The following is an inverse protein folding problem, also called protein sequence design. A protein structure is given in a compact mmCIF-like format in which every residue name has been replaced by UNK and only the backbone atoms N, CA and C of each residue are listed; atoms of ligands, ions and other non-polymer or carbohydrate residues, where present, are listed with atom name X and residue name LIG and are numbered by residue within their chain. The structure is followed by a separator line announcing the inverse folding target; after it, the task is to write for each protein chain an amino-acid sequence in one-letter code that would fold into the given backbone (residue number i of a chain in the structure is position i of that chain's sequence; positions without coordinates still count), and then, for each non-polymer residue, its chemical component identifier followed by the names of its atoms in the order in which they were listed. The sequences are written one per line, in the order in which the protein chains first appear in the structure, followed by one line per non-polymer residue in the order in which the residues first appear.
data_IF_997736937193
#
_entry.id   IF_997736937193
#
_cell.length_a   1.000
_cell.length_b   1.000
_cell.length_c   1.000
_cell.angle_alpha   90.00
_cell.angle_beta   90.00
_cell.angle_gamma   90.00
#
_symmetry.space_group_name_H-M   'P 1'
#
loop_
_entity.id
_entity.type
_entity.pdbx_description
1 polymer ?
#
# COMPACT_ATOMS: atom_id res chain seq x y z
N UNK A 1 78.23 15.12 -24.29
CA UNK A 1 78.92 15.14 -22.59
C UNK A 1 78.14 16.63 -22.67
N UNK A 2 78.27 17.42 -20.96
CA UNK A 2 77.82 18.56 -20.74
C UNK A 2 77.60 19.44 -21.88
N UNK A 3 76.97 20.93 -21.52
CA UNK A 3 75.50 21.65 -20.96
C UNK A 3 75.71 23.07 -21.18
N UNK A 4 74.24 23.53 -21.06
CA UNK A 4 74.06 24.85 -20.83
C UNK A 4 74.94 25.63 -22.86
N UNK A 5 74.57 26.57 -22.85
CA UNK A 5 73.85 27.85 -22.23
C UNK A 5 73.17 28.36 -23.49
N UNK A 6 72.55 29.81 -23.77
CA UNK A 6 72.42 30.62 -23.47
C UNK A 6 71.02 31.77 -23.57
N UNK A 7 70.99 33.01 -23.17
CA UNK A 7 69.97 34.07 -23.68
C UNK A 7 70.58 35.70 -24.72
N UNK A 8 69.47 35.87 -25.34
CA UNK A 8 69.71 37.25 -25.96
C UNK A 8 69.95 37.70 -26.51
N UNK A 9 69.14 38.41 -27.22
CA UNK A 9 68.92 39.51 -28.62
C UNK A 9 67.54 40.71 -27.80
N UNK A 10 67.49 42.14 -27.95
CA UNK A 10 66.56 42.63 -27.80
C UNK A 10 66.53 43.85 -28.91
N UNK A 11 65.21 44.65 -28.59
CA UNK A 11 65.45 46.16 -28.99
C UNK A 11 65.41 46.61 -30.67
N UNK A 12 65.18 47.55 -31.44
CA UNK A 12 63.75 48.29 -30.89
C UNK A 12 63.45 49.15 -32.33
N UNK A 13 62.45 49.62 -32.63
CA UNK A 13 61.90 50.92 -33.18
C UNK A 13 60.31 50.51 -33.68
N UNK A 14 59.66 51.35 -33.80
CA UNK A 14 58.84 53.32 -33.52
C UNK A 14 58.44 53.67 -34.05
N UNK A 15 57.18 54.04 -33.27
CA UNK A 15 55.92 55.17 -34.10
C UNK A 15 54.69 54.05 -34.86
N UNK A 16 53.66 54.68 -34.53
CA UNK A 16 52.19 55.39 -34.68
C UNK A 16 52.42 56.33 -36.06
N UNK A 17 50.94 56.37 -36.61
CA UNK A 17 49.97 56.37 -35.49
C UNK A 17 48.83 56.35 -36.87
N UNK A 18 47.67 56.14 -36.76
CA UNK A 18 46.15 57.09 -35.72
C UNK A 18 45.38 56.60 -35.52
N UNK A 19 44.12 56.59 -34.43
CA UNK A 19 42.43 56.27 -34.42
C UNK A 19 41.85 56.90 -35.30
N UNK A 20 40.66 56.38 -36.11
CA UNK A 20 39.37 56.35 -36.49
C UNK A 20 38.64 55.13 -35.85
N UNK A 21 36.88 55.84 -35.39
CA UNK A 21 35.93 54.97 -35.06
C UNK A 21 34.89 54.72 -35.60
N UNK A 22 34.20 53.75 -35.89
CA UNK A 22 33.17 53.60 -36.30
C UNK A 22 32.14 52.62 -35.77
N UNK A 23 31.32 52.06 -35.52
CA UNK A 23 30.31 51.24 -34.92
C UNK A 23 29.52 50.16 -36.17
N UNK A 24 30.12 49.14 -35.95
CA UNK A 24 29.00 47.97 -35.13
C UNK A 24 29.08 46.63 -35.15
N UNK A 25 29.07 45.99 -33.79
CA UNK A 25 28.26 44.61 -33.62
C UNK A 25 28.65 43.53 -34.37
N UNK A 26 29.51 42.54 -33.58
CA UNK A 26 29.27 40.70 -34.06
C UNK A 26 29.24 40.51 -33.25
N UNK A 27 28.32 38.80 -33.75
CA UNK A 27 28.21 38.32 -32.44
C UNK A 27 29.23 37.33 -32.10
N UNK A 28 29.39 37.05 -30.57
CA UNK A 28 29.68 35.87 -30.35
C UNK A 28 29.17 34.96 -30.47
N UNK A 29 29.39 33.60 -30.50
CA UNK A 29 29.19 32.11 -30.87
C UNK A 29 29.11 31.83 -28.94
N UNK A 30 27.86 31.22 -28.50
CA UNK A 30 27.77 30.35 -27.34
C UNK A 30 28.03 29.05 -26.99
N UNK A 31 28.76 28.06 -27.27
CA UNK A 31 28.93 26.71 -27.35
C UNK A 31 27.82 26.52 -25.86
N UNK A 32 26.62 25.45 -26.27
CA UNK A 32 25.67 25.22 -25.51
C UNK A 32 26.30 23.89 -24.73
N UNK A 33 26.59 24.52 -23.12
CA UNK A 33 27.18 23.03 -22.50
C UNK A 33 26.05 22.10 -22.11
N UNK A 34 25.66 21.15 -22.94
CA UNK A 34 24.61 19.95 -22.63
C UNK A 34 24.59 19.62 -21.14
N UNK A 35 23.79 20.53 -19.82
CA UNK A 35 23.96 20.40 -18.63
C UNK A 35 22.79 18.60 -18.52
N UNK A 36 23.85 17.75 -18.11
CA UNK A 36 23.21 16.37 -17.50
C UNK A 36 22.45 16.42 -16.25
N UNK A 37 20.76 16.47 -16.87
CA UNK A 37 19.83 16.65 -15.56
C UNK A 37 20.42 15.25 -14.86
N UNK A 38 20.51 15.35 -13.54
CA UNK A 38 20.42 14.30 -12.89
C UNK A 38 19.52 14.13 -12.59
N UNK A 39 19.28 12.82 -12.73
CA UNK A 39 17.60 12.49 -12.78
C UNK A 39 17.75 12.16 -10.52
N UNK A 40 16.61 13.33 -9.94
CA UNK A 40 16.89 13.10 -8.49
C UNK A 40 16.41 11.85 -8.23
N UNK A 41 17.31 11.00 -7.90
CA UNK A 41 16.98 9.20 -7.37
C UNK A 41 15.68 9.24 -6.46
N UNK A 42 14.35 9.14 -7.01
CA UNK A 42 13.17 9.08 -6.47
C UNK A 42 13.59 7.67 -5.14
N UNK A 43 13.51 8.40 -3.79
CA UNK A 43 13.39 7.30 -2.93
C UNK A 43 12.54 6.23 -3.13
N UNK A 44 12.29 5.28 -3.90
CA UNK A 44 10.99 4.20 -3.43
C UNK A 44 11.19 4.15 -2.11
N UNK A 45 9.82 4.29 -1.70
CA UNK A 45 9.15 4.29 -0.27
C UNK A 45 9.10 2.24 0.07
N UNK A 46 9.74 2.36 0.94
CA UNK A 46 9.63 0.20 1.39
C UNK A 46 8.15 -0.02 1.05
N UNK A 47 7.31 0.44 1.93
CA UNK A 47 6.18 0.32 2.01
C UNK A 47 5.46 1.52 1.84
N UNK A 48 4.30 1.82 1.17
CA UNK A 48 2.58 2.76 0.44
C UNK A 48 1.38 2.43 0.57
N UNK A 49 1.17 3.12 1.29
CA UNK A 49 -0.50 3.19 1.22
C UNK A 49 -0.62 4.04 -0.23
N UNK A 50 -1.51 3.31 -0.68
CA UNK A 50 -2.14 3.79 -2.35
C UNK A 50 -3.77 4.42 -2.10
N UNK A 51 -3.80 5.44 -2.02
CA UNK A 51 -5.50 6.20 -2.03
C UNK A 51 -6.69 5.82 -2.97
N UNK A 52 -6.06 4.97 -3.78
CA UNK A 52 -6.82 3.84 -4.78
C UNK A 52 -6.48 2.88 -5.12
N UNK A 53 -7.73 1.75 -5.80
CA UNK A 53 -6.71 0.36 -6.40
C UNK A 53 -6.46 0.39 -7.66
N UNK A 54 -6.85 1.63 -8.13
CA UNK A 54 -6.38 1.91 -9.84
C UNK A 54 -5.03 2.72 -10.05
N UNK A 55 -4.25 2.90 -8.54
CA UNK A 55 -2.89 3.67 -8.56
C UNK A 55 -1.73 2.89 -8.90
N UNK A 56 -0.94 3.20 -10.01
CA UNK A 56 0.56 2.48 -10.16
C UNK A 56 1.48 3.25 -9.00
N UNK A 57 2.45 2.06 -9.03
CA UNK A 57 3.28 2.49 -7.89
C UNK A 57 4.74 1.61 -8.40
N UNK A 58 5.61 2.43 -7.95
CA UNK A 58 7.20 1.93 -7.77
C UNK A 58 7.43 1.20 -6.21
N UNK A 59 6.86 1.09 -4.91
CA UNK A 59 6.78 0.73 -3.41
C UNK A 59 6.99 -1.15 -4.24
N UNK A 60 7.48 -1.71 -3.08
CA UNK A 60 7.45 -2.86 -3.18
C UNK A 60 6.68 -3.86 -2.01
N UNK A 61 6.11 -3.33 -1.01
CA UNK A 61 5.36 -3.71 -0.49
C UNK A 61 4.33 -2.45 -0.72
N UNK A 62 3.27 -2.61 -1.00
CA UNK A 62 1.52 -1.71 -0.98
C UNK A 62 0.89 -1.89 -0.39
N UNK A 63 0.01 -1.01 0.22
CA UNK A 63 -1.14 -1.19 0.50
C UNK A 63 -2.28 -0.61 0.34
N UNK A 64 -3.78 -0.72 0.22
CA UNK A 64 -4.57 -0.27 -0.24
C UNK A 64 -6.15 -0.29 0.59
N UNK A 65 -6.64 0.68 0.93
CA UNK A 65 -7.82 0.50 2.47
C UNK A 65 -9.15 1.34 2.00
N UNK A 66 -10.38 0.96 1.96
CA UNK A 66 -11.77 1.62 1.79
C UNK A 66 -11.65 2.47 2.84
N UNK A 67 -10.67 2.95 3.56
CA UNK A 67 -10.98 4.12 4.60
C UNK A 67 -11.14 5.92 4.09
N UNK A 68 -10.03 5.43 3.49
CA UNK A 68 -9.79 6.81 2.56
C UNK A 68 -11.42 7.19 1.56
N UNK A 69 -11.24 6.28 0.66
CA UNK A 69 -12.61 6.44 -0.23
C UNK A 69 -13.57 6.47 0.38
N UNK A 70 -13.87 6.30 2.01
CA UNK A 70 -15.51 6.47 2.55
C UNK A 70 -14.86 7.97 3.36
N UNK A 71 -14.06 8.44 3.49
CA UNK A 71 -13.78 9.95 3.78
C UNK A 71 -14.52 10.83 2.70
N UNK A 72 -13.58 10.12 1.44
CA UNK A 72 -13.65 11.03 0.25
C UNK A 72 -15.47 10.82 -0.25
N UNK A 73 -15.90 10.01 0.17
CA UNK A 73 -17.49 9.54 -0.10
C UNK A 73 -17.82 10.79 0.49
N UNK A 74 -18.43 10.50 1.77
CA UNK A 74 -18.71 11.82 2.91
C UNK A 74 -18.85 12.89 2.64
N UNK A 75 -17.45 13.81 2.13
CA UNK A 75 -17.04 14.89 1.13
C UNK A 75 -17.66 15.03 -0.08
N UNK A 76 -17.63 14.56 -0.69
CA UNK A 76 -18.38 14.06 -1.99
C UNK A 76 -20.24 14.62 -1.82
N UNK A 77 -20.38 13.43 -1.15
CA UNK A 77 -21.77 13.36 -0.64
C UNK A 77 -22.51 14.24 -0.35
N UNK A 78 -22.34 14.72 1.20
CA UNK A 78 -22.56 15.25 2.72
C UNK A 78 -22.23 16.65 2.47
N UNK A 79 -21.75 16.98 1.37
CA UNK A 79 -20.68 18.46 1.14
C UNK A 79 -20.60 19.61 0.18
N UNK A 80 -20.12 18.57 -0.67
CA UNK A 80 -19.63 19.21 -1.87
C UNK A 80 -21.34 18.67 -2.84
N UNK A 81 -21.94 17.80 -2.26
CA UNK A 81 -22.84 17.68 -3.02
C UNK A 81 -22.92 16.92 -4.66
N UNK A 82 -21.49 16.22 -5.10
CA UNK A 82 -20.93 15.82 -6.19
C UNK A 82 -18.99 15.68 -6.77
N UNK A 83 -19.10 15.05 -7.54
CA UNK A 83 -17.87 14.85 -8.07
C UNK A 83 -16.95 16.07 -7.92
N UNK A 84 -15.60 15.90 -7.48
CA UNK A 84 -14.68 17.01 -6.76
C UNK A 84 -13.37 17.22 -7.92
N UNK A 85 -13.77 18.74 -8.19
CA UNK A 85 -12.86 19.05 -8.84
C UNK A 85 -11.88 20.46 -8.43
N UNK A 86 -10.47 19.83 -9.02
CA UNK A 86 -9.97 21.17 -8.41
C UNK A 86 -10.12 22.48 -8.96
N UNK A 87 -9.30 23.51 -8.99
CA UNK A 87 -8.98 24.92 -9.80
C UNK A 87 -8.41 24.70 -10.45
N UNK A 88 -8.13 24.84 -12.09
CA UNK A 88 -7.18 23.96 -13.19
C UNK A 88 -7.21 22.53 -13.40
N UNK A 89 -5.88 22.07 -13.27
CA UNK A 89 -5.95 20.25 -13.58
C UNK A 89 -6.74 19.57 -12.45
N UNK A 90 -7.26 18.70 -12.65
CA UNK A 90 -7.74 17.91 -11.65
C UNK A 90 -7.35 16.51 -11.75
N UNK A 91 -6.67 16.46 -10.66
CA UNK A 91 -5.69 14.86 -10.86
C UNK A 91 -6.19 13.52 -10.99
N UNK A 92 -5.55 12.59 -11.56
CA UNK A 92 -5.89 11.53 -11.81
C UNK A 92 -6.40 10.54 -10.58
N UNK A 93 -5.82 10.62 -9.85
CA UNK A 93 -6.25 10.29 -8.79
C UNK A 93 -7.36 10.57 -8.12
N UNK A 94 -7.77 11.96 -8.43
CA UNK A 94 -8.74 12.58 -7.88
C UNK A 94 -10.17 11.89 -8.65
N UNK A 95 -9.79 11.83 -10.20
CA UNK A 95 -11.04 11.13 -11.41
C UNK A 95 -11.06 9.84 -11.02
N UNK A 96 -10.09 8.85 -9.73
CA UNK A 96 -10.69 7.42 -9.74
C UNK A 96 -11.35 7.40 -8.58
N UNK A 97 -11.01 8.64 -7.63
CA UNK A 97 -11.59 8.58 -5.93
C UNK A 97 -13.05 8.92 -6.58
N UNK A 98 -13.28 9.84 -7.52
CA UNK A 98 -14.70 10.42 -8.04
C UNK A 98 -15.67 9.17 -8.58
N UNK A 99 -15.31 8.24 -8.98
CA UNK A 99 -15.71 7.06 -8.86
C UNK A 99 -16.49 6.18 -7.89
N UNK A 100 -15.99 6.68 -7.00
CA UNK A 100 -16.29 5.85 -5.65
C UNK A 100 -16.47 4.49 -4.82
N UNK A 101 -15.55 3.88 -5.64
CA UNK A 101 -15.49 2.48 -6.24
C UNK A 101 -15.16 1.61 -5.11
N UNK A 102 -15.13 1.65 -3.88
CA UNK A 102 -15.80 1.15 -2.50
C UNK A 102 -17.20 2.63 -2.15
N UNK A 103 -18.01 1.55 -1.03
CA UNK A 103 -18.81 2.20 -0.29
C UNK A 103 -19.17 1.76 0.76
N UNK A 104 -19.86 2.13 1.40
CA UNK A 104 -20.99 1.49 2.85
C UNK A 104 -21.36 0.54 2.65
N UNK A 105 -21.76 0.17 1.31
CA UNK A 105 -22.91 -0.94 0.93
C UNK A 105 -21.84 -2.37 0.64
N UNK A 106 -20.10 -2.12 0.96
CA UNK A 106 -19.31 -3.36 0.56
C UNK A 106 -18.88 -3.67 1.43
N UNK A 107 -19.26 -3.18 2.73
CA UNK A 107 -18.90 -3.56 4.27
C UNK A 107 -20.09 -3.52 4.93
N UNK A 108 -20.03 -4.27 6.18
CA UNK A 108 -21.18 -4.55 7.16
C UNK A 108 -21.28 -3.33 7.98
N UNK A 109 -22.11 -2.83 8.14
CA UNK A 109 -22.62 -1.29 8.75
C UNK A 109 -22.10 -1.16 10.01
N UNK A 110 -21.96 -2.54 10.66
CA UNK A 110 -21.01 -2.76 12.27
C UNK A 110 -19.39 -2.51 12.35
N UNK A 111 -19.03 -2.32 11.06
CA UNK A 111 -17.37 -2.55 10.95
C UNK A 111 -17.23 -1.11 10.55
N UNK A 112 -17.91 -0.10 9.94
CA UNK A 112 -17.48 1.61 9.78
C UNK A 112 -17.94 2.43 10.41
N UNK A 113 -17.68 3.60 10.70
CA UNK A 113 -17.51 4.66 11.89
C UNK A 113 -17.67 5.99 10.34
N UNK A 114 -17.99 6.91 10.76
CA UNK A 114 -18.20 7.45 9.82
C UNK A 114 -18.75 9.38 10.44
N UNK A 115 -18.34 10.36 9.95
CA UNK A 115 -18.50 11.56 10.64
C UNK A 115 -17.92 13.03 10.19
N UNK A 116 -19.10 14.04 9.98
CA UNK A 116 -18.24 14.76 9.13
C UNK A 116 -18.78 15.98 10.07
N UNK A 117 -18.63 17.84 10.09
CA UNK A 117 -19.14 19.02 10.69
C UNK A 117 -17.97 20.08 10.86
N UNK A 118 -17.93 20.99 11.90
CA UNK A 118 -17.38 22.00 11.76
C UNK A 118 -16.28 21.98 12.55
N UNK A 119 -15.09 22.30 12.87
CA UNK A 119 -14.13 21.69 13.62
C UNK A 119 -14.42 22.15 14.80
N UNK A 120 -14.43 21.41 16.28
CA UNK A 120 -14.98 22.24 17.55
C UNK A 120 -14.55 20.84 18.16
N UNK A 121 -14.40 21.23 19.82
CA UNK A 121 -14.42 20.10 20.74
C UNK A 121 -15.31 19.37 21.26
N UNK A 122 -16.74 19.53 20.67
CA UNK A 122 -17.99 18.60 20.22
C UNK A 122 -18.07 17.73 19.52
N UNK A 123 -17.38 18.19 18.10
CA UNK A 123 -17.07 17.48 17.17
C UNK A 123 -16.18 16.09 17.92
N UNK A 124 -15.10 16.60 18.41
CA UNK A 124 -14.12 15.59 18.83
C UNK A 124 -14.68 14.34 19.87
N UNK A 125 -15.07 14.89 20.75
CA UNK A 125 -16.16 14.02 21.40
C UNK A 125 -17.12 13.01 21.51
N UNK A 126 -17.82 13.48 19.59
CA UNK A 126 -18.61 12.97 19.08
C UNK A 126 -17.99 11.64 18.42
N UNK A 127 -17.06 11.79 18.04
CA UNK A 127 -16.60 11.27 17.14
C UNK A 127 -16.04 10.08 17.80
N UNK A 128 -15.12 10.40 19.34
CA UNK A 128 -14.26 10.06 19.88
C UNK A 128 -15.57 8.95 20.86
N UNK A 129 -16.39 9.62 21.10
CA UNK A 129 -17.96 8.74 21.65
C UNK A 129 -18.41 7.72 20.77
N UNK A 130 -18.85 8.07 19.21
CA UNK A 130 -18.92 7.03 18.19
C UNK A 130 -18.13 6.39 18.65
N UNK A 131 -16.18 5.59 18.02
CA UNK A 131 -15.94 4.64 18.20
C UNK A 131 -15.86 4.07 18.97
N UNK A 132 -15.82 4.75 20.58
CA UNK A 132 -15.90 3.84 21.44
C UNK A 132 -17.07 2.86 21.67
N UNK A 133 -18.37 3.68 21.46
CA UNK A 133 -19.51 2.88 21.29
C UNK A 133 -19.41 1.95 20.82
N UNK A 134 -18.87 1.70 19.34
CA UNK A 134 -19.32 1.28 17.93
C UNK A 134 -17.89 -0.07 17.97
N UNK A 135 -17.05 0.09 18.39
CA UNK A 135 -15.81 -0.32 18.37
C UNK A 135 -15.09 -0.79 19.50
N UNK A 136 -15.31 -0.36 20.87
CA UNK A 136 -14.83 -0.33 21.98
C UNK A 136 -13.03 0.43 21.83
N UNK A 137 -12.84 1.39 20.87
CA UNK A 137 -11.52 1.70 19.92
C UNK A 137 -10.86 3.30 21.04
N UNK A 138 -10.22 3.63 20.44
CA UNK A 138 -9.84 5.29 20.56
C UNK A 138 -9.11 5.43 19.18
N UNK A 139 -9.28 6.89 18.97
CA UNK A 139 -8.27 6.55 17.56
C UNK A 139 -6.83 7.83 17.27
N UNK A 140 -5.59 7.04 16.97
CA UNK A 140 -4.20 7.92 16.81
C UNK A 140 -4.63 9.06 16.04
N UNK A 141 -5.57 9.50 15.18
CA UNK A 141 -5.18 10.98 14.52
C UNK A 141 -6.06 11.50 15.16
N UNK A 142 -6.57 11.62 16.21
CA UNK A 142 -7.23 12.86 16.59
C UNK A 142 -6.67 14.24 17.36
N UNK A 143 -5.59 13.40 17.97
CA UNK A 143 -4.95 14.52 18.71
C UNK A 143 -3.85 15.01 17.93
N UNK A 144 -4.15 14.90 16.73
CA UNK A 144 -2.66 15.38 15.61
C UNK A 144 -3.38 16.41 14.91
N UNK A 145 -4.12 17.18 15.56
CA UNK A 145 -5.58 18.20 14.68
C UNK A 145 -6.19 19.20 16.21
N UNK A 146 -5.83 20.59 15.66
CA UNK A 146 -6.46 21.56 16.18
C UNK A 146 -8.07 21.48 16.14
N UNK A 147 -8.44 21.44 17.71
CA UNK A 147 -10.05 21.62 17.84
C UNK A 147 -10.58 23.03 18.24
N UNK A 148 -9.59 23.51 18.11
CA UNK A 148 -10.38 25.13 18.31
C UNK A 148 -11.64 25.48 17.54
N UNK A 149 -12.67 26.32 17.87
CA UNK A 149 -13.79 26.23 17.30
C UNK A 149 -13.87 27.03 16.14
N UNK A 150 -13.75 26.75 14.94
CA UNK A 150 -13.44 26.95 13.77
C UNK A 150 -14.55 26.94 12.89
N UNK A 151 -15.49 27.60 12.06
CA UNK A 151 -16.54 27.52 11.55
C UNK A 151 -16.46 27.63 9.98
N UNK A 152 -15.26 27.82 9.73
CA UNK A 152 -14.76 28.39 8.29
C UNK A 152 -13.93 26.90 7.86
N UNK A 153 -13.49 25.90 8.70
CA UNK A 153 -12.67 24.44 8.90
C UNK A 153 -13.91 23.44 9.18
N UNK A 154 -13.90 22.73 8.14
CA UNK A 154 -14.87 21.15 7.98
C UNK A 154 -13.57 20.18 8.23
N UNK A 155 -14.27 19.82 9.26
CA UNK A 155 -13.52 17.56 9.66
C UNK A 155 -14.44 16.64 9.36
N UNK A 156 -14.01 15.72 8.29
CA UNK A 156 -14.12 14.40 7.66
C UNK A 156 -13.51 13.54 8.26
N UNK A 157 -14.13 12.22 8.72
CA UNK A 157 -13.44 11.42 9.71
C UNK A 157 -14.43 9.87 9.16
N UNK A 158 -13.39 9.02 8.82
CA UNK A 158 -14.02 7.67 8.74
C UNK A 158 -13.18 6.62 9.97
N UNK A 159 -13.58 5.39 9.86
CA UNK A 159 -13.01 4.97 10.75
C UNK A 159 -12.99 3.56 10.59
N UNK A 160 -12.79 2.42 9.56
CA UNK A 160 -13.07 0.99 9.47
C UNK A 160 -12.13 -0.23 10.21
N UNK A 161 -12.99 -0.97 11.05
CA UNK A 161 -12.29 -1.91 12.00
C UNK A 161 -12.86 -3.83 11.86
N UNK A 162 -11.92 -4.18 11.62
CA UNK A 162 -12.32 -5.74 11.59
C UNK A 162 -11.62 -6.81 12.17
N UNK A 163 -12.26 -7.52 12.93
CA UNK A 163 -11.26 -8.53 13.92
C UNK A 163 -12.30 -9.66 13.58
N UNK A 164 -11.53 -10.60 13.05
CA UNK A 164 -12.38 -11.91 12.45
C UNK A 164 -11.47 -13.25 12.78
N UNK A 165 -11.85 -14.64 13.45
CA UNK A 165 -11.00 -15.59 13.01
C UNK A 165 -11.70 -16.48 12.47
N UNK A 166 -10.47 -17.42 11.79
CA UNK A 166 -10.62 -19.00 10.42
C UNK A 166 -11.58 -19.63 11.38
N UNK A 167 -11.95 -20.16 10.53
CA UNK A 167 -13.30 -21.42 11.08
C UNK A 167 -12.75 -22.00 11.93
N UNK A 168 -11.24 -22.66 11.83
CA UNK A 168 -10.06 -23.22 13.00
C UNK A 168 -8.98 -22.77 13.27
N UNK A 169 -8.45 -22.45 13.81
CA UNK A 169 -6.73 -21.54 13.80
C UNK A 169 -6.19 -22.66 13.21
N UNK A 170 -5.28 -22.56 12.19
CA UNK A 170 -4.20 -23.14 11.86
C UNK A 170 -3.21 -23.54 12.20
N UNK A 171 -2.21 -24.72 12.02
CA UNK A 171 -1.25 -25.02 12.41
C UNK A 171 0.01 -23.82 12.66
N UNK A 172 1.11 -23.94 13.81
CA UNK A 172 2.11 -23.30 13.51
C UNK A 172 2.71 -23.87 12.71
N UNK A 173 3.73 -23.02 11.99
CA UNK A 173 4.80 -24.47 11.25
C UNK A 173 6.44 -23.39 11.66
N UNK A 174 7.72 -23.61 11.08
CA UNK A 174 8.63 -23.90 12.06
C UNK A 174 8.79 -22.42 11.12
N UNK A 175 9.84 -21.45 11.97
CA UNK A 175 10.53 -20.27 10.78
C UNK A 175 11.48 -20.57 9.81
N UNK A 176 11.08 -19.35 8.63
CA UNK A 176 12.01 -19.81 7.23
C UNK A 176 12.34 -18.27 6.69
N UNK A 177 12.91 -18.47 5.77
CA UNK A 177 13.57 -17.63 4.92
C UNK A 177 12.10 -17.01 4.28
N UNK A 178 11.66 -15.52 3.89
CA UNK A 178 11.02 -15.11 2.64
C UNK A 178 11.71 -14.90 1.99
N UNK A 179 11.03 -15.34 0.65
CA UNK A 179 11.69 -15.15 -0.90
C UNK A 179 13.21 -15.28 -0.81
N UNK A 180 14.03 -14.22 -1.30
CA UNK A 180 15.71 -14.59 -1.24
C UNK A 180 16.36 -14.15 -0.24
N UNK A 181 15.61 -13.48 1.32
CA UNK A 181 15.89 -12.94 2.25
C UNK A 181 16.73 -13.96 3.13
N UNK A 182 17.49 -14.57 3.22
CA UNK A 182 17.93 -15.45 3.78
C UNK A 182 18.80 -15.15 5.35
N UNK A 183 18.50 -13.45 5.66
CA UNK A 183 19.02 -13.09 6.79
C UNK A 183 17.54 -12.93 7.88
N UNK A 184 16.64 -12.58 7.12
CA UNK A 184 15.24 -12.75 7.83
C UNK A 184 14.30 -13.71 8.41
N UNK A 185 14.12 -15.14 8.73
CA UNK A 185 13.13 -15.88 9.33
C UNK A 185 12.07 -15.44 9.49
N UNK A 186 10.67 -15.43 8.65
CA UNK A 186 9.45 -15.70 8.86
C UNK A 186 9.12 -16.50 9.79
N UNK A 187 8.29 -15.88 10.78
CA UNK A 187 6.92 -17.11 11.49
C UNK A 187 5.88 -17.24 10.22
N UNK A 188 6.00 -18.79 9.97
CA UNK A 188 4.58 -18.93 9.35
C UNK A 188 3.56 -20.05 10.31
N UNK A 189 2.51 -20.10 9.12
CA UNK A 189 1.32 -20.62 9.61
C UNK A 189 0.93 -21.85 8.32
N UNK A 190 0.04 -22.61 8.81
CA UNK A 190 -1.08 -23.30 7.66
C UNK A 190 -1.44 -24.48 7.65
N UNK A 191 -1.09 -25.46 6.72
CA UNK A 191 -1.39 -26.85 7.04
C UNK A 191 -0.46 -27.89 5.69
N UNK A 192 0.09 -28.65 6.64
CA UNK A 192 1.51 -29.96 6.53
C UNK A 192 0.77 -31.37 6.77
N UNK A 193 1.72 -32.00 6.15
CA UNK A 193 1.14 -33.73 6.27
C UNK A 193 0.73 -34.45 7.42
N UNK A 194 1.51 -33.67 8.38
CA UNK A 194 1.03 -33.94 10.02
C UNK A 194 -0.13 -33.16 10.78
N UNK A 195 -0.86 -32.28 9.46
CA UNK A 195 -2.03 -31.33 10.10
C UNK A 195 -3.45 -32.03 10.90
N UNK A 196 -4.07 -31.43 11.24
CA UNK A 196 -5.69 -32.06 11.02
C UNK A 196 -6.36 -31.90 9.86
N UNK A 197 -6.90 -33.19 9.42
CA UNK A 197 -7.57 -32.95 7.80
C UNK A 197 -8.95 -32.24 7.98
N UNK A 198 -9.38 -31.47 9.33
CA UNK A 198 -10.83 -30.60 9.97
C UNK A 198 -9.99 -29.00 9.17
N UNK A 199 -8.63 -28.66 8.96
CA UNK A 199 -8.59 -27.46 8.27
C UNK A 199 -8.80 -27.80 6.93
N UNK A 200 -8.62 -28.77 6.57
CA UNK A 200 -8.90 -28.52 4.87
C UNK A 200 -10.01 -27.62 4.39
N UNK A 201 -10.88 -27.57 5.50
CA UNK A 201 -12.97 -26.74 5.38
C UNK A 201 -12.21 -25.23 5.51
N UNK A 202 -10.81 -25.02 6.09
CA UNK A 202 -11.11 -23.46 6.26
C UNK A 202 -10.50 -23.01 5.02
N UNK A 203 -10.19 -24.05 3.73
CA UNK A 203 -9.45 -23.35 2.18
C UNK A 203 -10.39 -24.00 1.63
N UNK A 204 -10.73 -22.97 0.55
CA UNK A 204 -10.81 -23.20 -1.43
C UNK A 204 -10.11 -22.78 -2.17
N UNK A 205 -9.66 -23.82 -3.01
CA UNK A 205 -8.87 -23.07 -4.30
C UNK A 205 -9.16 -22.79 -4.95
N UNK A 206 -8.96 -21.43 -5.74
CA UNK A 206 -9.59 -20.61 -6.38
C UNK A 206 -9.05 -21.32 -7.89
N UNK A 207 -7.85 -21.40 -7.92
CA UNK A 207 -7.18 -21.59 -8.86
C UNK A 207 -6.02 -22.08 -8.86
N UNK A 208 -5.02 -22.93 -9.30
CA UNK A 208 -3.48 -23.26 -9.41
C UNK A 208 -3.35 -23.88 -10.96
N UNK A 209 -2.46 -22.95 -11.05
CA UNK A 209 -1.64 -22.98 -12.58
C UNK A 209 -0.69 -23.83 -12.51
N UNK A 210 0.77 -23.22 -11.62
CA UNK A 210 1.88 -23.78 -11.02
C UNK A 210 2.17 -23.20 -9.97
N UNK A 211 3.15 -23.57 -9.23
CA UNK A 211 3.86 -23.07 -7.90
C UNK A 211 4.01 -21.43 -7.98
N UNK A 212 4.08 -20.94 -8.46
CA UNK A 212 4.64 -19.29 -8.39
C UNK A 212 3.00 -18.46 -9.17
N UNK A 213 1.94 -19.00 -9.66
CA UNK A 213 0.56 -18.55 -10.22
C UNK A 213 -0.46 -19.44 -9.89
N UNK A 214 -0.89 -19.17 -8.48
CA UNK A 214 -2.17 -20.16 -7.45
C UNK A 214 -3.22 -18.73 -6.88
N UNK A 215 -4.24 -18.91 -6.76
CA UNK A 215 -5.06 -18.44 -5.38
C UNK A 215 -5.85 -19.13 -4.69
N UNK A 216 -5.91 -19.19 -3.78
CA UNK A 216 -6.65 -19.78 -2.34
C UNK A 216 -7.84 -18.57 -1.64
N UNK A 217 -8.84 -18.75 -1.59
CA UNK A 217 -9.72 -18.30 -0.35
C UNK A 217 -9.39 -18.91 1.08
N UNK A 218 -9.39 -18.47 2.25
CA UNK A 218 -9.45 -18.66 3.58
C UNK A 218 -10.53 -18.72 4.25
N UNK A 219 -11.93 -19.33 4.81
CA UNK A 219 -12.76 -19.06 5.44
C UNK A 219 -12.59 -18.69 6.58
N UNK A 220 -13.32 -17.90 7.40
CA UNK A 220 -13.44 -17.16 8.44
C UNK A 220 -15.12 -17.90 9.25
N UNK A 221 -15.13 -17.86 10.77
CA UNK A 221 -16.22 -17.72 11.33
C UNK A 221 -17.25 -17.10 11.10
N UNK A 222 -16.68 -16.00 10.44
CA UNK A 222 -17.96 -14.69 9.99
C UNK A 222 -18.12 -14.75 8.83
N UNK A 223 -18.43 -13.35 8.06
CA UNK A 223 -18.56 -13.17 6.80
C UNK A 223 -17.79 -12.63 5.74
N UNK A 224 -16.50 -12.61 6.46
CA UNK A 224 -15.17 -12.01 6.18
C UNK A 224 -14.49 -13.42 5.55
N UNK A 225 -14.08 -13.06 4.35
CA UNK A 225 -12.82 -13.93 3.42
C UNK A 225 -11.63 -12.94 2.61
N UNK A 226 -10.84 -13.73 3.41
CA UNK A 226 -9.21 -13.29 3.24
C UNK A 226 -8.60 -14.27 1.75
N UNK A 227 -8.93 -13.62 0.72
CA UNK A 227 -7.83 -14.10 -0.45
C UNK A 227 -6.33 -13.82 -0.61
N UNK A 228 -5.87 -15.06 -1.06
CA UNK A 228 -4.33 -14.92 -0.99
C UNK A 228 -3.74 -15.47 -2.51
N UNK A 229 -3.03 -15.05 -3.80
CA UNK A 229 -2.96 -14.63 -4.58
C UNK A 229 -1.42 -14.69 -4.70
N UNK A 230 -0.89 -15.71 -5.17
CA UNK A 230 0.65 -16.02 -5.77
C UNK A 230 0.78 -15.49 -6.81
N UNK A 231 1.73 -14.31 -6.96
CA UNK A 231 2.23 -14.17 -8.67
C UNK A 231 3.62 -13.37 -8.95
N UNK A 232 4.60 -13.31 -9.55
CA UNK A 232 5.55 -12.63 -9.97
C UNK A 232 5.10 -11.19 -10.51
N UNK A 233 3.89 -11.05 -11.19
CA UNK A 233 4.00 -9.64 -11.79
C UNK A 233 3.56 -8.48 -10.92
N UNK A 234 3.69 -7.46 -11.36
CA UNK A 234 4.07 -6.07 -11.12
C UNK A 234 2.57 -5.47 -11.26
N UNK A 235 1.66 -5.02 -10.89
CA UNK A 235 0.36 -4.55 -11.59
C UNK A 235 -0.33 -3.67 -10.39
N UNK A 236 -1.59 -2.81 -11.21
CA UNK A 236 -2.69 -2.17 -10.02
C UNK A 236 -3.31 -3.39 -8.98
N UNK A 237 -3.72 -3.30 -7.61
CA UNK A 237 -4.54 -3.83 -7.10
C UNK A 237 -6.03 -4.01 -7.88
N UNK A 238 -6.71 -3.31 -8.85
CA UNK A 238 -7.76 -3.65 -9.85
C UNK A 238 -7.31 -4.46 -10.65
N UNK A 239 -5.87 -4.60 -11.18
CA UNK A 239 -5.72 -5.75 -12.08
C UNK A 239 -5.69 -6.50 -11.50
N UNK A 240 -4.84 -6.90 -10.59
CA UNK A 240 -4.43 -8.10 -9.67
C UNK A 240 -5.77 -8.87 -9.54
N UNK A 241 -6.66 -7.88 -9.02
CA UNK A 241 -8.28 -8.29 -7.78
C UNK A 241 -9.24 -8.87 -9.74
N UNK A 242 -8.83 -8.38 -10.65
CA UNK A 242 -9.82 -8.74 -12.14
C UNK A 242 -9.46 -9.79 -12.36
N UNK A 243 -7.97 -10.06 -12.67
CA UNK A 243 -7.37 -11.03 -13.34
C UNK A 243 -7.77 -12.68 -12.44
N UNK A 244 -7.51 -12.19 -11.22
CA UNK A 244 -7.71 -13.24 -10.56
C UNK A 244 -9.00 -13.73 -10.24
N UNK A 245 -10.25 -13.04 -10.56
CA UNK A 245 -11.40 -13.38 -10.61
C UNK A 245 -11.76 -14.01 -12.20
N UNK A 246 -10.72 -13.66 -13.13
CA UNK A 246 -10.74 -14.07 -14.32
C UNK A 246 -10.27 -15.69 -14.41
N UNK A 247 -9.09 -15.61 -13.44
CA UNK A 247 -8.19 -17.31 -13.42
C UNK A 247 -9.00 -17.91 -12.98
N UNK A 248 -10.02 -17.62 -11.77
CA UNK A 248 -11.00 -17.92 -10.88
C UNK A 248 -11.91 -18.60 -11.36
N UNK A 249 -12.98 -18.16 -12.72
CA UNK A 249 -13.96 -18.47 -13.53
C UNK A 249 -13.42 -19.09 -14.48
N UNK A 250 -12.36 -19.34 -15.04
CA UNK A 250 -11.38 -20.03 -16.51
C UNK A 250 -11.19 -21.45 -15.53
N UNK A 251 -11.08 -21.82 -14.22
CA UNK A 251 -10.15 -23.09 -13.70
C UNK A 251 -11.32 -24.12 -13.22
N UNK A 252 -10.85 -25.01 -14.11
CA UNK A 252 -11.91 -26.30 -13.92
C UNK A 252 -11.47 -27.42 -13.39
N UNK A 253 -10.25 -27.30 -12.46
CA UNK A 253 -9.28 -28.19 -11.48
C UNK A 253 -10.11 -28.08 -10.01
N UNK A 254 -9.91 -29.31 -9.24
CA UNK A 254 -10.19 -29.45 -8.27
C UNK A 254 -10.40 -28.06 -7.07
N UNK A 255 -11.38 -27.73 -6.50
CA UNK A 255 -11.48 -26.29 -6.34
C UNK A 255 -11.28 -26.74 -4.21
N UNK A 256 -11.47 -27.97 -3.85
CA UNK A 256 -11.10 -28.36 -2.52
C UNK A 256 -9.55 -28.67 -1.89
N UNK A 257 -9.33 -28.04 -0.65
CA UNK A 257 -8.01 -28.59 -0.27
C UNK A 257 -7.88 -30.33 -0.20
N UNK A 258 -6.87 -31.04 -0.35
CA UNK A 258 -7.09 -32.60 -0.06
C UNK A 258 -5.80 -32.77 0.44
N UNK A 259 -5.78 -34.26 0.92
CA UNK A 259 -4.81 -34.66 1.54
C UNK A 259 -2.78 -34.25 1.72
N UNK A 260 -2.78 -34.59 0.26
CA UNK A 260 -1.54 -34.29 0.04
C UNK A 260 -1.19 -32.60 -0.76
N UNK A 261 -2.10 -31.78 -0.33
CA UNK A 261 -1.89 -30.35 -0.66
C UNK A 261 -1.10 -29.66 0.81
N UNK A 262 -0.38 -28.67 0.50
CA UNK A 262 0.37 -27.87 1.37
C UNK A 262 -0.08 -26.76 1.50
N UNK A 263 -0.22 -26.08 2.78
CA UNK A 263 -0.13 -24.15 2.49
C UNK A 263 0.59 -23.85 3.48
N UNK A 264 1.62 -22.72 3.27
CA UNK A 264 2.44 -22.17 4.20
C UNK A 264 2.53 -20.64 3.91
N UNK A 265 1.67 -19.67 4.72
CA UNK A 265 1.55 -18.25 4.86
C UNK A 265 2.29 -17.46 5.67
N UNK A 266 2.92 -16.46 5.66
CA UNK A 266 3.50 -15.91 6.71
C UNK A 266 2.48 -14.99 7.42
N UNK A 267 2.78 -14.75 9.32
CA UNK A 267 2.65 -14.00 9.80
C UNK A 267 2.95 -12.57 9.64
N UNK A 268 2.33 -11.47 9.81
CA UNK A 268 2.35 -10.19 8.92
C UNK A 268 1.60 -9.34 10.36
N UNK A 269 2.93 -8.47 10.62
CA UNK A 269 2.08 -7.78 11.34
C UNK A 269 2.78 -5.92 11.02
N UNK A 270 1.85 -4.84 10.88
CA UNK A 270 2.08 -3.77 10.09
C UNK A 270 1.72 -2.32 10.87
N UNK A 271 1.91 -1.67 10.80
CA UNK A 271 1.79 -0.28 11.14
C UNK A 271 2.12 0.35 10.26
N UNK A 272 1.42 1.18 9.44
CA UNK A 272 1.94 2.47 8.77
C UNK A 272 1.01 3.86 8.70
N UNK A 273 1.60 5.01 8.22
CA UNK A 273 0.75 6.40 8.71
C UNK A 273 1.17 7.15 7.41
N UNK A 274 0.48 7.57 6.37
CA UNK A 274 0.63 8.17 5.65
C UNK A 274 -0.15 9.64 5.45
N UNK A 275 0.21 10.19 5.25
CA UNK A 275 -1.04 11.45 3.76
C UNK A 275 -1.07 11.68 2.63
N UNK A 276 -1.79 11.93 1.36
CA UNK A 276 -1.83 12.07 0.04
C UNK A 276 -1.65 13.43 -0.17
N UNK A 277 -0.13 14.01 -0.82
CA UNK A 277 -0.33 15.33 -1.23
C UNK A 277 -0.60 15.67 -2.54
N UNK A 278 -1.34 14.69 -2.91
CA UNK A 278 -1.41 14.47 -4.22
C UNK A 278 -3.14 15.66 -4.31
N UNK A 279 -4.19 15.53 -3.60
CA UNK A 279 -5.26 16.34 -2.92
C UNK A 279 -4.81 16.68 -1.96
N UNK A 280 -3.84 17.16 -1.49
CA UNK A 280 -3.50 18.34 -0.79
C UNK A 280 -2.99 20.07 -0.74
N UNK A 281 -3.57 20.47 -0.69
CA UNK A 281 -3.08 22.17 -0.80
C UNK A 281 -4.14 23.11 -1.87
N UNK A 282 -5.01 22.00 -2.12
CA UNK A 282 -5.80 22.82 -3.60
C UNK A 282 -7.17 23.32 -3.60
N UNK A 283 -7.60 23.81 -3.97
CA UNK A 283 -8.72 24.42 -4.44
C UNK A 283 -9.82 23.60 -4.64
N UNK A 284 -11.18 23.53 -4.29
CA UNK A 284 -12.15 22.61 -4.72
C UNK A 284 -13.05 23.57 -5.57
N UNK A 285 -13.16 23.66 -6.87
CA UNK A 285 -14.32 24.38 -7.85
C UNK A 285 -15.55 24.67 -7.59
N UNK A 286 -15.85 26.16 -7.25
CA UNK A 286 -16.78 26.40 -7.12
C UNK A 286 -17.52 26.03 -5.43
N UNK A 287 -16.30 25.83 -4.22
CA UNK A 287 -16.59 26.32 -3.34
C UNK A 287 -15.32 27.51 -2.56
N UNK A 288 -15.50 27.62 -1.84
CA UNK A 288 -14.25 28.40 -0.87
C UNK A 288 -13.51 27.21 0.12
N UNK A 289 -13.28 25.79 -0.36
CA UNK A 289 -13.13 24.93 0.39
C UNK A 289 -11.44 24.35 0.04
N UNK A 290 -10.44 24.00 0.59
CA UNK A 290 -9.15 23.57 0.22
C UNK A 290 -9.12 22.29 1.51
N UNK A 291 -8.41 21.13 0.50
CA UNK A 291 -7.84 20.24 1.22
C UNK A 291 -6.86 20.44 1.79
N UNK A 292 -6.83 20.58 3.39
CA UNK A 292 -5.60 21.43 4.27
C UNK A 292 -4.86 20.33 4.18
N UNK A 293 -5.19 18.97 4.70
CA UNK A 293 -4.23 17.83 5.32
C UNK A 293 -4.84 16.74 5.25
N UNK A 294 -4.43 15.58 4.58
CA UNK A 294 -5.30 14.36 4.63
C UNK A 294 -4.56 13.19 5.72
N UNK A 295 -4.79 12.19 6.70
CA UNK A 295 -4.19 11.53 6.95
C UNK A 295 -4.74 9.93 7.13
N UNK A 296 -4.14 9.31 6.60
CA UNK A 296 -4.68 7.78 6.77
C UNK A 296 -3.96 6.78 7.81
N UNK A 297 -3.83 5.77 8.53
CA UNK A 297 -3.17 5.01 9.45
C UNK A 297 -3.85 3.86 9.55
N UNK A 298 -3.07 2.77 9.30
CA UNK A 298 -2.89 1.19 9.04
C UNK A 298 -2.74 0.12 9.88
N UNK A 299 -3.09 -0.20 11.25
CA UNK A 299 -2.73 -1.00 11.91
C UNK A 299 -3.31 -2.84 11.22
N UNK A 300 -2.35 -3.65 10.65
CA UNK A 300 -3.08 -4.96 10.05
C UNK A 300 -2.10 -6.18 10.71
N UNK A 301 -2.93 -7.06 11.19
CA UNK A 301 -2.02 -8.77 11.91
C UNK A 301 -2.55 -9.56 11.00
N UNK A 302 -1.92 -10.30 10.86
CA UNK A 302 -2.76 -11.54 10.20
C UNK A 302 -1.50 -13.06 10.93
N UNK A 303 -2.53 -13.64 11.78
CA UNK A 303 -1.51 -15.16 12.12
C UNK A 303 -2.54 -16.24 11.92
N UNK A 304 -1.96 -16.99 12.57
CA UNK A 304 -2.54 -18.66 12.75
C UNK A 304 -4.18 -18.75 13.46
N UNK A 305 -4.77 -17.30 13.71
CA UNK A 305 -5.77 -17.50 14.09
C UNK A 305 -6.77 -17.26 13.32
N UNK A 306 -6.44 -15.84 12.10
CA UNK A 306 -7.37 -14.84 11.88
C UNK A 306 -6.57 -13.89 11.28
N UNK A 307 -7.62 -12.80 11.68
CA UNK A 307 -6.95 -11.13 11.05
C UNK A 307 -7.74 -10.33 12.34
N UNK A 308 -6.30 -9.85 13.02
CA UNK A 308 -6.49 -9.31 14.27
C UNK A 308 -5.38 -7.64 14.42
N UNK A 309 -5.99 -6.80 15.30
CA UNK A 309 -5.13 -6.08 15.92
C UNK A 309 -4.40 -6.53 17.35
N UNK A 310 -3.52 -6.50 17.82
CA UNK A 310 -2.55 -7.05 18.62
C UNK A 310 -2.44 -8.40 18.87
N UNK A 311 -0.85 -8.55 19.53
CA UNK A 311 -0.08 -10.12 19.68
C UNK A 311 0.02 -10.73 20.34
N UNK A 312 0.94 -12.01 20.73
CA UNK A 312 1.85 -12.50 21.18
C UNK A 312 2.41 -13.77 20.63
N UNK A 313 3.52 -14.50 20.57
CA UNK A 313 4.27 -15.60 19.88
C UNK A 313 5.15 -16.25 20.76
N UNK A 314 5.41 -17.78 20.66
CA UNK A 314 6.52 -18.12 20.78
C UNK A 314 7.04 -19.59 19.69
N UNK A 315 7.91 -20.42 20.28
CA UNK A 315 8.62 -21.83 20.35
C UNK A 315 9.47 -22.06 19.04
N UNK A 316 10.54 -22.99 18.55
CA UNK A 316 11.12 -23.44 17.84
C UNK A 316 11.57 -24.88 17.54
N UNK A 317 11.94 -25.04 16.39
CA UNK A 317 11.89 -26.70 15.48
C UNK A 317 13.07 -26.49 14.94
N UNK A 318 13.27 -27.75 14.60
CA UNK A 318 14.38 -28.90 13.61
C UNK A 318 14.19 -29.12 12.09
N UNK A 319 15.20 -29.51 11.46
CA UNK A 319 14.93 -29.81 9.90
C UNK A 319 15.13 -31.64 9.81
N UNK A 320 13.97 -31.73 9.15
CA UNK A 320 14.31 -33.23 8.37
C UNK A 320 14.44 -32.89 6.82
N UNK A 321 14.48 -34.16 5.96
CA UNK A 321 14.76 -34.13 4.65
C UNK A 321 13.36 -34.46 3.34
N UNK A 322 13.90 -33.88 2.13
CA UNK A 322 12.65 -33.88 1.44
C UNK A 322 12.56 -34.65 0.70
N UNK A 323 10.78 -34.92 0.39
CA UNK A 323 10.07 -36.03 -0.13
C UNK A 323 9.84 -35.40 -1.61
N UNK A 324 9.27 -36.98 -1.88
CA UNK A 324 8.56 -36.69 -3.43
C UNK A 324 7.59 -36.11 -3.50
N UNK A 325 7.26 -35.24 -4.45
CA UNK A 325 6.13 -33.92 -4.71
C UNK A 325 5.05 -35.04 -5.32
N UNK A 326 3.50 -34.78 -4.69
CA UNK A 326 2.82 -35.47 -5.61
C UNK A 326 1.52 -34.70 -4.66
N UNK A 327 1.50 -32.94 -4.39
CA UNK A 327 0.37 -32.68 -4.59
C UNK A 327 0.47 -30.82 -4.80
N UNK A 328 -0.29 -30.28 -4.63
CA UNK A 328 -0.49 -28.80 -4.33
C UNK A 328 0.22 -28.03 -3.64
N UNK A 329 1.43 -27.63 -3.65
CA UNK A 329 1.93 -26.61 -3.20
C UNK A 329 1.55 -25.13 -3.18
N UNK A 330 0.65 -24.64 -1.96
CA UNK A 330 0.40 -23.45 -1.63
C UNK A 330 1.01 -22.45 -0.68
N UNK A 331 2.26 -22.00 -1.07
CA UNK A 331 3.21 -21.46 -0.62
C UNK A 331 3.09 -19.58 -0.61
N UNK A 332 2.81 -19.24 0.15
CA UNK A 332 2.99 -17.71 0.01
C UNK A 332 4.03 -17.43 0.68
N UNK A 333 5.41 -18.34 0.70
CA UNK A 333 6.79 -17.72 0.49
C UNK A 333 6.85 -17.02 -0.05
N UNK A 334 6.67 -15.95 -0.95
CA UNK A 334 7.67 -15.24 -2.08
C UNK A 334 6.28 -14.28 -2.65
N UNK A 335 6.47 -13.11 -3.88
CA UNK A 335 5.66 -12.44 -4.14
C UNK A 335 4.03 -12.71 -3.91
N UNK A 336 3.58 -11.56 -3.35
CA UNK A 336 1.86 -12.03 -2.93
C UNK A 336 1.08 -11.10 -2.98
N UNK A 337 -0.34 -11.42 -3.30
CA UNK A 337 -0.97 -10.38 -2.74
C UNK A 337 -2.62 -10.64 -2.30
N UNK A 338 -2.78 -9.96 -0.99
CA UNK A 338 -3.87 -10.49 0.08
C UNK A 338 -4.60 -9.67 -0.12
N UNK A 339 -6.08 -9.66 -0.72
CA UNK A 339 -7.07 -9.23 -0.96
C UNK A 339 -8.24 -9.52 0.71
N UNK A 340 -8.91 -8.25 1.60
CA UNK A 340 -9.84 -9.13 2.41
C UNK A 340 -11.52 -8.40 2.07
N UNK A 341 -12.32 -9.41 1.68
CA UNK A 341 -13.53 -8.94 0.89
C UNK A 341 -14.82 -9.89 2.00
N UNK A 342 -15.80 -8.85 2.05
CA UNK A 342 -17.08 -9.73 2.89
C UNK A 342 -17.62 -10.54 1.49
N UNK A 343 -18.53 -12.13 1.97
CA UNK A 343 -18.65 -12.80 1.48
C UNK A 343 -19.91 -12.80 0.72
N UNK A 344 -19.91 -12.27 -1.30
CA UNK A 344 -21.10 -11.97 -1.99
C UNK A 344 -20.30 -10.28 -2.46
N UNK A 345 -19.63 -9.88 -1.33
CA UNK A 345 -19.27 -8.24 -2.31
C UNK A 345 -18.00 -8.42 -3.53
N UNK A 346 -18.13 -7.28 -4.70
CA UNK A 346 -17.45 -7.62 -5.64
C UNK A 346 -16.59 -6.47 -5.18
N UNK A 347 -16.14 -5.97 -4.62
CA UNK A 347 -14.88 -5.07 -4.43
C UNK A 347 -14.13 -5.29 -2.95
N UNK A 348 -13.15 -5.41 -2.39
CA UNK A 348 -12.40 -5.85 -1.24
C UNK A 348 -12.49 -4.36 -0.34
N UNK A 349 -12.36 -4.41 0.97
CA UNK A 349 -11.91 -2.70 1.80
C UNK A 349 -10.66 -2.63 2.26
N UNK A 350 -9.61 -4.30 1.93
CA UNK A 350 -8.73 -4.20 1.79
C UNK A 350 -7.21 -4.71 1.15
N UNK A 351 -6.80 -3.94 0.65
CA UNK A 351 -5.43 -5.25 -0.73
C UNK A 351 -4.27 -4.50 0.06
N UNK A 352 -3.49 -5.80 -0.23
CA UNK A 352 -2.03 -5.67 0.14
C UNK A 352 -0.99 -6.29 -0.73
N UNK A 353 -0.09 -5.94 -1.06
CA UNK A 353 1.16 -6.60 -2.18
C UNK A 353 1.94 -6.64 -0.88
N UNK A 354 2.40 -8.05 -0.51
CA UNK A 354 3.87 -8.41 0.34
C UNK A 354 4.97 -9.12 -0.60
N UNK A 355 5.85 -8.27 -0.70
CA UNK A 355 6.85 -8.42 -1.31
C UNK A 355 8.32 -8.71 -0.59
N UNK A 356 8.05 -7.83 0.83
CA UNK A 356 9.06 -8.18 1.75
C UNK A 356 8.40 -8.03 3.46
N UNK A 357 8.45 -9.17 4.08
CA UNK A 357 7.93 -9.35 5.41
C UNK A 357 8.66 -8.86 5.95
N UNK A 358 10.04 -8.73 6.31
CA UNK A 358 10.86 -8.37 7.39
C UNK A 358 10.57 -6.69 7.68
N UNK A 359 10.53 -6.01 6.62
CA UNK A 359 10.37 -4.42 6.06
C UNK A 359 8.74 -4.56 6.88
N UNK A 360 7.83 -5.14 6.74
CA UNK A 360 6.17 -4.98 7.59
C UNK A 360 6.35 -5.19 8.73
N UNK A 361 6.97 -6.55 9.42
CA UNK A 361 7.07 -7.19 10.53
C UNK A 361 7.67 -5.81 11.27
N UNK A 362 9.01 -5.35 10.92
CA UNK A 362 9.86 -3.83 11.73
C UNK A 362 8.73 -2.82 12.02
N UNK A 363 7.79 -2.48 11.41
CA UNK A 363 6.81 -1.48 12.00
C UNK A 363 5.46 -1.69 12.49
N UNK A 364 5.06 -3.00 12.69
CA UNK A 364 4.23 -3.15 13.45
C UNK A 364 4.35 -2.99 14.96
N UNK A 365 3.43 -2.10 15.53
CA UNK A 365 3.02 -1.98 16.89
C UNK A 365 2.77 -3.32 17.78
N UNK A 366 3.55 -3.34 18.93
CA UNK A 366 2.82 -4.68 19.67
C UNK A 366 1.12 -4.88 20.02
#
# INVERSE_FOLDING_TARGET
MKKLLALGVLAVLLASLPVVASDKKNKLEQSEVKVEQTESVETVKPIEILPTMSVESKAQNRIWVGTFQLVWNELMDNIIYGPIRFVGDTPKVVKELNKQSFKKSNVSENAYYTKYGTVSPELKKEIEKGIKEKFNETSDILDSFDWAKDSQKLFVYAMLKKDFKFLQAFDKLAEAPFAKNYNYNAQYFGINESSNKKLYKNVRVLFYNNSEDFAVKLFTKDKDEVILYRTNDDKTFLKYYSEMKEKTSKYHGNRKFVKDDELIIPEISLYQETNFPEVEGRDIRRTNFRIDRSIETVDFKMNNEGVKLKSEAAVAVRMTSLRPDNGRQFYFTDNFVLFLTEKGQKTPYYAMKVADVETLNKTGRN
#
